data_IF_842512625018
#
_entry.id   IF_842512625018
#
_cell.length_a   1.000
_cell.length_b   1.000
_cell.length_c   1.000
_cell.angle_alpha   90.00
_cell.angle_beta   90.00
_cell.angle_gamma   90.00
#
_symmetry.space_group_name_H-M   'P 1'
#
loop_
_entity.id
_entity.type
_entity.pdbx_description
1 polymer ?
#
# COMPACT_ATOMS: atom_id res chain seq x y z
N UNK A 1 -16.56 -18.07 -6.91
CA UNK A 1 -16.64 -18.36 -7.70
C UNK A 1 -16.57 -20.29 -8.06
N UNK A 2 -15.36 -20.39 -7.88
CA UNK A 2 -15.16 -21.82 -7.64
C UNK A 2 -15.67 -22.65 -6.50
N UNK A 3 -15.25 -22.18 -5.53
CA UNK A 3 -15.82 -22.76 -4.38
C UNK A 3 -17.39 -22.44 -3.88
N UNK A 4 -18.15 -21.98 -4.73
CA UNK A 4 -19.86 -21.95 -4.75
C UNK A 4 -20.12 -22.56 -5.84
N UNK A 5 -19.27 -23.23 -6.75
CA UNK A 5 -19.93 -24.06 -7.97
C UNK A 5 -20.74 -23.34 -8.94
N UNK A 6 -20.33 -21.69 -9.32
CA UNK A 6 -20.70 -21.10 -10.45
C UNK A 6 -19.70 -21.01 -11.11
N UNK A 7 -18.65 -21.30 -11.26
CA UNK A 7 -17.47 -21.21 -12.24
C UNK A 7 -18.17 -21.90 -12.89
N UNK A 8 -18.60 -21.27 -14.50
CA UNK A 8 -19.41 -21.81 -15.79
C UNK A 8 -18.28 -22.42 -16.70
N UNK A 9 -16.83 -21.76 -17.05
CA UNK A 9 -15.52 -21.80 -17.50
C UNK A 9 -14.34 -22.24 -17.17
N UNK A 10 -13.68 -23.01 -17.76
CA UNK A 10 -12.25 -23.32 -17.22
C UNK A 10 -11.93 -22.25 -16.93
N UNK A 11 -11.07 -21.82 -15.74
CA UNK A 11 -9.97 -20.62 -15.35
C UNK A 11 -9.05 -20.67 -14.81
N UNK A 12 -7.68 -20.36 -15.36
CA UNK A 12 -6.69 -20.29 -15.34
C UNK A 12 -5.81 -19.34 -14.33
N UNK A 13 -5.14 -19.78 -13.28
CA UNK A 13 -4.86 -18.21 -12.12
C UNK A 13 -3.57 -18.00 -12.80
N UNK A 14 -3.23 -17.11 -13.48
CA UNK A 14 -2.19 -16.44 -14.10
C UNK A 14 -0.79 -15.90 -13.23
N UNK A 15 -1.77 -15.18 -11.98
CA UNK A 15 -1.38 -14.40 -11.17
C UNK A 15 -0.46 -15.05 -10.03
N UNK A 16 -0.76 -16.58 -10.02
CA UNK A 16 0.30 -17.66 -9.14
C UNK A 16 1.64 -17.71 -9.92
N UNK A 17 1.42 -17.74 -11.17
CA UNK A 17 2.60 -18.38 -12.14
C UNK A 17 3.85 -17.04 -11.36
N UNK A 18 5.10 -18.03 -11.06
CA UNK A 18 6.32 -17.76 -10.73
C UNK A 18 6.61 -16.21 -11.35
N UNK A 19 7.08 -16.24 -12.41
CA UNK A 19 7.29 -15.46 -13.63
C UNK A 19 6.26 -14.02 -13.56
N UNK A 20 4.70 -13.91 -13.38
CA UNK A 20 4.23 -13.02 -13.00
C UNK A 20 3.88 -12.21 -11.23
N UNK A 21 3.52 -13.50 -10.53
CA UNK A 21 4.10 -12.83 -8.87
C UNK A 21 5.37 -12.39 -8.41
N UNK A 22 6.50 -12.76 -8.87
CA UNK A 22 7.55 -12.62 -8.58
C UNK A 22 8.10 -11.80 -9.50
N UNK A 23 7.75 -11.39 -10.23
CA UNK A 23 8.33 -10.11 -11.55
C UNK A 23 7.88 -9.10 -11.95
N UNK A 24 6.43 -9.21 -12.06
CA UNK A 24 4.93 -8.08 -12.07
C UNK A 24 4.83 -7.22 -10.82
N UNK A 25 4.61 -8.47 -9.89
CA UNK A 25 3.79 -7.46 -8.68
C UNK A 25 5.12 -7.12 -7.87
N UNK A 26 6.28 -7.91 -8.16
CA UNK A 26 7.95 -7.26 -6.97
C UNK A 26 8.71 -5.97 -7.94
N UNK A 27 9.08 -6.71 -9.36
CA UNK A 27 9.83 -5.51 -9.59
C UNK A 27 8.75 -4.59 -10.62
N UNK A 28 7.92 -4.82 -11.06
CA UNK A 28 6.94 -3.76 -12.20
C UNK A 28 6.47 -2.48 -11.14
N UNK A 29 6.15 -2.93 -9.96
CA UNK A 29 5.87 -2.06 -8.49
C UNK A 29 6.94 -1.17 -8.30
N UNK A 30 8.36 -2.01 -8.35
CA UNK A 30 9.38 -1.12 -7.75
C UNK A 30 9.51 0.03 -8.73
N UNK A 31 9.68 0.11 -10.20
CA UNK A 31 10.19 1.06 -11.48
C UNK A 31 8.89 1.78 -10.94
N UNK A 32 7.58 1.10 -11.40
CA UNK A 32 6.46 1.95 -12.01
C UNK A 32 6.26 2.67 -10.76
N UNK A 33 5.94 2.63 -9.36
CA UNK A 33 5.40 3.26 -8.39
C UNK A 33 6.17 4.53 -8.12
N UNK A 34 7.36 4.64 -8.37
CA UNK A 34 8.21 5.65 -7.95
C UNK A 34 8.52 6.71 -9.26
N UNK A 35 8.02 6.19 -10.26
CA UNK A 35 7.87 7.15 -11.82
C UNK A 35 6.54 7.61 -11.43
N UNK A 36 5.17 6.85 -10.98
CA UNK A 36 3.71 7.53 -11.11
C UNK A 36 4.04 8.80 -9.61
N UNK A 37 4.24 8.69 -8.91
CA UNK A 37 4.65 9.90 -7.24
C UNK A 37 5.27 10.92 -8.19
N UNK A 38 6.58 10.31 -8.78
CA UNK A 38 7.51 11.53 -9.40
C UNK A 38 6.42 12.31 -10.28
N UNK A 39 6.12 11.83 -11.46
CA UNK A 39 5.08 12.41 -12.30
C UNK A 39 3.74 13.61 -11.95
N UNK A 40 3.22 12.95 -10.72
CA UNK A 40 2.13 13.51 -10.41
C UNK A 40 3.08 14.81 -9.20
N UNK A 41 3.61 14.53 -8.48
CA UNK A 41 4.13 16.02 -7.36
C UNK A 41 5.64 16.06 -7.36
N UNK A 42 6.49 15.91 -8.18
CA UNK A 42 7.88 16.25 -8.43
C UNK A 42 8.74 16.49 -6.62
N UNK A 43 8.18 15.70 -6.16
CA UNK A 43 8.70 15.18 -4.97
C UNK A 43 10.09 15.17 -4.24
N UNK A 44 10.81 15.70 -3.89
CA UNK A 44 11.93 14.84 -3.06
C UNK A 44 11.31 14.02 -2.29
N UNK A 45 11.83 12.55 -2.62
CA UNK A 45 11.78 11.62 -1.73
C UNK A 45 13.02 11.02 -1.06
N UNK A 46 13.66 11.31 -1.03
CA UNK A 46 15.10 10.92 -0.12
C UNK A 46 15.07 11.96 1.29
N UNK A 47 15.37 11.32 2.22
CA UNK A 47 14.69 11.96 3.29
C UNK A 47 13.25 11.84 3.70
N UNK A 48 12.52 11.60 3.38
CA UNK A 48 10.86 11.54 3.65
C UNK A 48 10.52 9.69 4.60
N UNK A 49 10.01 10.25 5.17
CA UNK A 49 9.65 9.04 5.86
C UNK A 49 8.28 8.64 5.29
N UNK A 50 8.45 7.21 4.07
CA UNK A 50 7.40 6.36 3.75
C UNK A 50 6.73 5.56 4.33
N UNK A 51 5.68 5.51 4.29
CA UNK A 51 4.74 4.00 4.83
C UNK A 51 3.64 3.47 3.53
N UNK A 52 4.08 1.95 3.42
CA UNK A 52 3.56 0.74 2.61
C UNK A 52 2.78 0.15 3.51
N UNK A 53 1.25 0.24 3.71
CA UNK A 53 0.20 -0.56 4.55
C UNK A 53 0.23 -2.14 3.35
N UNK A 54 1.13 -3.23 4.01
CA UNK A 54 1.13 -4.25 3.48
C UNK A 54 2.43 -4.63 2.70
N UNK A 55 2.92 -5.68 2.86
CA UNK A 55 4.25 -6.65 2.60
C UNK A 55 3.96 -7.67 1.90
N UNK A 56 3.26 -7.70 0.75
CA UNK A 56 3.36 -9.00 -0.18
C UNK A 56 4.18 -8.68 -1.47
N UNK A 57 3.94 -9.16 -2.41
CA UNK A 57 4.84 -9.09 -3.40
C UNK A 57 5.08 -7.79 -4.04
N UNK A 58 3.63 -6.88 -3.95
CA UNK A 58 3.48 -5.54 -4.37
C UNK A 58 4.27 -4.51 -3.17
N UNK A 59 3.97 -5.05 -2.23
CA UNK A 59 4.74 -4.06 -0.86
C UNK A 59 5.96 -3.67 -0.83
N UNK A 60 6.75 -5.35 -1.07
CA UNK A 60 8.37 -5.82 -1.09
C UNK A 60 8.77 -4.83 -2.30
N UNK A 61 8.30 -4.41 -2.93
CA UNK A 61 8.76 -3.58 -4.61
C UNK A 61 8.82 -2.53 -4.23
N UNK A 62 8.23 -2.12 -3.02
CA UNK A 62 8.13 -0.16 -2.96
C UNK A 62 9.13 0.04 -2.30
N UNK A 63 10.09 -0.78 -1.40
CA UNK A 63 11.34 -0.43 -1.03
C UNK A 63 11.92 1.06 -0.74
N UNK A 64 11.24 1.36 0.53
CA UNK A 64 11.80 2.77 1.20
C UNK A 64 11.85 2.47 2.61
N UNK A 65 12.14 3.50 3.45
CA UNK A 65 11.99 3.42 5.01
C UNK A 65 10.40 3.44 5.60
N UNK A 66 9.85 2.19 5.90
CA UNK A 66 8.71 1.99 6.05
C UNK A 66 7.89 0.99 7.17
N UNK A 67 7.16 2.02 7.39
CA UNK A 67 6.24 1.46 9.20
C UNK A 67 5.12 0.42 8.17
N UNK A 68 4.93 -0.84 8.69
CA UNK A 68 4.24 -1.52 7.55
C UNK A 68 2.88 -2.11 9.00
N UNK A 69 1.69 -1.86 8.87
CA UNK A 69 0.70 -2.39 9.19
C UNK A 69 0.43 -3.94 8.58
N UNK A 70 1.05 -4.67 9.03
CA UNK A 70 0.55 -6.08 8.50
C UNK A 70 -0.12 -7.24 9.12
N UNK A 71 -1.63 -7.77 8.80
CA UNK A 71 -2.10 -8.74 9.77
C UNK A 71 -1.24 -9.81 9.75
N UNK A 72 -0.36 -10.22 8.92
CA UNK A 72 0.47 -11.26 9.04
C UNK A 72 1.75 -11.18 9.35
N UNK A 73 1.84 -12.04 10.67
CA UNK A 73 3.56 -11.96 11.42
C UNK A 73 4.44 -12.96 10.37
N UNK A 74 4.58 -13.57 9.54
CA UNK A 74 5.46 -13.76 8.73
C UNK A 74 5.46 -12.93 7.62
N UNK A 75 4.70 -11.94 7.16
CA UNK A 75 5.54 -10.78 6.41
C UNK A 75 6.05 -9.93 6.78
N UNK A 76 5.44 -9.59 8.07
CA UNK A 76 5.90 -8.52 9.14
C UNK A 76 7.17 -8.68 9.70
N UNK A 77 7.91 -9.99 9.67
CA UNK A 77 8.85 -10.84 9.88
C UNK A 77 9.91 -10.55 8.83
N UNK A 78 9.67 -10.59 8.28
CA UNK A 78 10.55 -10.33 6.34
C UNK A 78 10.50 -8.87 6.64
N UNK A 79 9.74 -8.04 6.56
CA UNK A 79 10.32 -6.73 6.53
C UNK A 79 11.06 -6.61 8.13
N UNK A 80 11.37 -7.16 8.98
CA UNK A 80 12.02 -6.41 10.12
C UNK A 80 13.34 -6.74 9.97
N UNK A 81 13.57 -8.29 8.99
CA UNK A 81 14.52 -8.62 8.54
C UNK A 81 15.67 -7.88 7.21
N UNK A 82 14.89 -7.48 6.30
CA UNK A 82 15.51 -6.18 5.81
C UNK A 82 15.41 -4.78 6.35
N UNK A 83 15.16 -4.91 7.45
CA UNK A 83 15.47 -3.60 8.10
C UNK A 83 14.76 -2.43 8.13
N UNK A 84 13.24 -2.22 7.32
CA UNK A 84 11.98 -1.54 8.07
C UNK A 84 11.13 -2.25 9.21
N UNK A 85 10.80 -0.98 9.95
CA UNK A 85 10.10 -0.61 10.74
C UNK A 85 8.97 -1.12 10.73
N UNK A 86 8.27 -2.43 11.77
CA UNK A 86 6.70 -2.55 11.96
C UNK A 86 6.13 -1.96 12.66
N UNK A 87 4.66 -1.08 12.33
CA UNK A 87 4.03 -0.51 13.43
C UNK A 87 2.68 -0.35 12.74
N UNK A 88 1.70 0.23 13.32
CA UNK A 88 0.30 0.14 13.10
C UNK A 88 -0.28 1.77 12.31
N UNK A 89 -1.04 1.80 10.90
CA UNK A 89 -1.43 2.85 10.66
C UNK A 89 -1.26 4.19 11.39
N UNK A 90 -2.64 3.99 12.88
CA UNK A 90 -2.49 4.83 13.78
C UNK A 90 -1.41 5.44 14.42
N UNK A 91 -0.15 4.45 14.46
CA UNK A 91 1.09 5.46 14.85
C UNK A 91 1.71 5.78 13.58
N UNK A 92 1.63 4.98 12.56
CA UNK A 92 2.37 5.54 10.94
C UNK A 92 1.81 6.61 10.84
N UNK A 93 0.71 7.21 10.62
CA UNK A 93 -0.10 8.61 10.50
C UNK A 93 0.47 9.79 10.85
N UNK A 94 0.92 9.72 11.95
CA UNK A 94 2.10 10.64 12.79
C UNK A 94 3.33 11.36 11.92
N UNK A 95 4.15 10.60 11.74
CA UNK A 95 4.92 10.34 11.31
C UNK A 95 5.42 10.78 9.69
N UNK A 96 4.58 9.99 9.38
CA UNK A 96 4.64 9.71 7.44
C UNK A 96 4.25 10.90 6.66
N UNK A 97 5.31 10.42 5.55
CA UNK A 97 4.75 11.61 4.64
C UNK A 97 4.27 11.45 3.41
N UNK A 98 4.71 10.16 2.99
CA UNK A 98 4.04 9.39 1.74
C UNK A 98 3.86 8.04 2.37
N UNK A 99 2.34 8.09 1.60
CA UNK A 99 1.15 6.56 2.06
C UNK A 99 1.24 5.58 1.29
N UNK A 100 1.38 4.81 1.40
CA UNK A 100 0.98 3.80 0.02
C UNK A 100 0.53 2.54 0.49
N UNK A 101 -0.70 2.30 -0.42
CA UNK A 101 -1.38 1.02 0.25
C UNK A 101 -1.28 -0.10 -0.85
N UNK A 102 -1.11 -1.11 -0.28
CA UNK A 102 -0.32 -2.39 -1.11
C UNK A 102 -1.65 -3.95 -0.42
N UNK A 103 -2.56 -3.47 -0.03
CA UNK A 103 -2.72 -4.99 0.85
C UNK A 103 -3.97 -5.57 0.09
N UNK A 104 -4.41 -4.96 -0.93
CA UNK A 104 -5.49 -5.71 -1.34
C UNK A 104 -7.28 -6.18 -0.63
N UNK A 105 -7.08 -5.15 0.57
CA UNK A 105 -8.13 -4.79 1.59
C UNK A 105 -9.18 -3.43 1.22
N UNK A 106 -10.06 -3.65 2.16
CA UNK A 106 -10.54 -2.38 2.13
C UNK A 106 -10.06 -1.77 3.51
N UNK A 107 -10.54 -0.32 3.48
CA UNK A 107 -10.49 0.32 4.98
C UNK A 107 -9.40 0.50 5.53
N UNK A 108 -8.00 0.60 4.95
CA UNK A 108 -6.56 0.58 5.32
C UNK A 108 -5.90 2.07 5.67
N UNK A 109 -6.60 2.90 5.16
CA UNK A 109 -6.47 4.21 5.28
C UNK A 109 -8.00 5.27 5.35
N UNK A 110 -8.27 5.55 6.93
CA UNK A 110 -9.79 5.77 7.17
C UNK A 110 -9.44 7.41 7.16
N UNK A 111 -11.10 8.19 7.37
CA UNK A 111 -10.72 9.40 7.90
C UNK A 111 -10.38 10.03 9.14
N UNK A 112 -10.35 9.34 9.86
CA UNK A 112 -9.61 9.08 11.16
C UNK A 112 -7.90 9.53 11.13
N UNK A 113 -6.94 8.77 9.76
CA UNK A 113 -6.01 8.39 9.87
C UNK A 113 -5.47 9.95 9.07
N UNK A 114 -6.29 10.84 8.24
CA UNK A 114 -5.83 11.41 7.54
C UNK A 114 -6.18 13.00 8.46
N UNK A 115 -7.19 12.81 9.45
CA UNK A 115 -6.55 14.24 10.59
C UNK A 115 -5.33 14.41 11.21
N UNK A 116 -4.62 13.06 11.04
CA UNK A 116 -3.27 12.87 12.13
C UNK A 116 -2.28 13.18 11.21
N UNK A 117 -2.69 13.09 9.75
CA UNK A 117 -1.30 13.31 9.16
C UNK A 117 -0.99 14.28 8.75
N UNK A 118 0.70 14.29 8.18
CA UNK A 118 1.18 15.77 8.26
C UNK A 118 0.41 16.40 6.95
N UNK A 119 0.66 18.27 7.45
CA UNK A 119 0.63 19.37 6.09
C UNK A 119 1.04 18.51 4.86
N UNK A 120 0.49 18.62 3.42
CA UNK A 120 1.16 18.05 2.58
C UNK A 120 1.59 16.73 2.44
N UNK A 121 0.82 15.69 3.10
CA UNK A 121 0.98 14.28 3.36
C UNK A 121 0.73 13.76 1.74
N UNK A 122 1.46 13.07 1.14
CA UNK A 122 1.05 12.05 0.14
C UNK A 122 0.60 10.77 0.68
N UNK A 123 -1.09 10.75 -0.51
CA UNK A 123 -1.29 9.35 -0.03
C UNK A 123 -1.63 8.51 -1.99
N UNK A 124 -1.25 7.27 -1.88
CA UNK A 124 -1.36 6.82 -2.84
C UNK A 124 -2.05 5.09 -2.59
N UNK A 125 -2.77 4.70 -3.77
CA UNK A 125 -2.60 3.02 -3.67
C UNK A 125 -2.24 2.45 -5.35
N UNK A 126 -1.73 1.44 -4.98
CA UNK A 126 -0.94 0.58 -5.65
C UNK A 126 -1.67 -0.35 -5.94
N UNK A 127 -2.96 -1.01 -4.87
CA UNK A 127 -3.62 -2.08 -5.02
C UNK A 127 -4.67 -1.73 -6.09
N UNK A 128 -5.24 -2.95 -6.62
CA UNK A 128 -6.20 -3.75 -7.77
C UNK A 128 -7.78 -2.18 -7.64
N UNK A 129 -8.25 -2.35 -6.34
CA UNK A 129 -9.45 -1.48 -6.20
C UNK A 129 -8.82 0.01 -5.28
N UNK A 130 -9.51 0.69 -5.45
CA UNK A 130 -9.61 2.36 -4.78
C UNK A 130 -9.89 2.11 -3.43
N UNK A 131 -10.77 1.11 -3.23
CA UNK A 131 -11.28 0.71 -1.70
C UNK A 131 -10.30 0.40 -0.17
N UNK A 132 -8.77 0.57 -0.23
CA UNK A 132 -8.31 0.63 0.32
C UNK A 132 -7.94 1.75 1.19
N UNK A 133 -8.23 2.99 0.47
CA UNK A 133 -8.55 4.24 1.06
C UNK A 133 -9.85 4.71 1.20
N UNK A 134 -10.29 5.25 2.16
CA UNK A 134 -11.81 6.36 2.34
C UNK A 134 -11.40 7.34 1.99
N UNK A 135 -11.55 7.78 0.63
CA UNK A 135 -11.79 8.56 -0.24
C UNK A 135 -13.29 9.63 0.41
N UNK A 136 -14.24 9.08 0.74
CA UNK A 136 -14.95 9.76 0.72
C UNK A 136 -15.44 10.45 2.17
N UNK A 137 -14.75 9.16 3.45
CA UNK A 137 -14.86 9.95 4.92
C UNK A 137 -13.39 11.19 4.38
N UNK A 138 -12.53 10.86 3.64
CA UNK A 138 -11.30 11.91 3.83
C UNK A 138 -12.36 13.76 3.29
N UNK A 139 -12.88 13.33 1.74
CA UNK A 139 -13.80 14.61 1.67
C UNK A 139 -14.68 15.05 2.41
N UNK A 140 -15.27 14.39 3.71
CA UNK A 140 -16.37 14.91 4.45
C UNK A 140 -15.25 15.12 6.13
N UNK A 141 -14.50 15.26 6.16
CA UNK A 141 -13.13 15.34 7.01
C UNK A 141 -13.08 16.92 6.66
N UNK A 142 -12.19 16.70 5.37
CA UNK A 142 -11.56 18.25 4.78
C UNK A 142 -12.52 19.29 4.39
N UNK A 143 -13.48 19.12 4.32
CA UNK A 143 -14.70 20.63 4.35
C UNK A 143 -15.39 20.89 5.65
N UNK A 144 -14.95 20.40 7.05
CA UNK A 144 -15.44 20.87 8.09
C UNK A 144 -14.06 21.26 9.07
N UNK A 145 -13.20 21.42 7.84
CA UNK A 145 -12.06 22.40 8.80
C UNK A 145 -12.08 23.89 7.92
#
# INVERSE_FOLDING_TARGET
>A
MMANGILKVPAINVNDSITKSKFDNLYGCRESLIDGINRATDVMIAGKMVVVAGYGDVGKGCGARVIIPQINPINALQAAMEGYEVTTMDEACHEGNIFITTTGRIDIILGRHFEQMKDDAIICNIGHFDVEIDVNGCMITLWRK
#
